data_IF_471212670500
#
_entry.id   IF_471212670500
#
_cell.length_a   1.000
_cell.length_b   1.000
_cell.length_c   1.000
_cell.angle_alpha   90.00
_cell.angle_beta   90.00
_cell.angle_gamma   90.00
#
_symmetry.space_group_name_H-M   'P 1'
#
loop_
_entity.id
_entity.type
_entity.pdbx_description
1 polymer ?
#
# COMPACT_ATOMS: atom_id res chain seq x y z
N UNK A 1 2.86 36.42 -12.02
CA UNK A 1 1.90 35.96 -10.96
C UNK A 1 2.16 34.66 -11.10
N UNK A 2 2.42 33.42 -10.47
CA UNK A 2 2.50 32.02 -10.40
C UNK A 2 1.68 31.23 -10.07
N UNK A 3 0.66 30.61 -11.24
CA UNK A 3 -0.18 29.47 -10.87
C UNK A 3 0.73 28.33 -10.85
N UNK A 4 1.03 28.29 -9.36
CA UNK A 4 1.64 26.77 -9.02
C UNK A 4 0.42 25.75 -8.88
N UNK A 5 0.32 24.69 -9.68
CA UNK A 5 -0.61 23.85 -9.38
C UNK A 5 -0.29 22.50 -10.19
N UNK A 6 0.66 21.24 -10.54
CA UNK A 6 0.03 20.47 -11.36
C UNK A 6 -0.32 19.04 -10.28
N UNK A 7 -1.12 19.00 -8.93
CA UNK A 7 -1.34 17.98 -8.13
C UNK A 7 -2.18 17.30 -8.52
N UNK A 8 -2.28 17.33 -9.87
CA UNK A 8 -3.62 15.94 -10.10
C UNK A 8 -2.29 14.89 -11.27
N UNK A 9 -1.67 15.42 -12.05
CA UNK A 9 -0.46 14.62 -12.60
C UNK A 9 0.35 13.82 -11.66
N UNK A 10 1.03 14.20 -10.52
CA UNK A 10 2.02 14.03 -10.08
C UNK A 10 0.82 12.64 -8.89
N UNK A 11 -0.60 12.79 -8.40
CA UNK A 11 -1.23 11.89 -8.21
C UNK A 11 -1.16 10.38 -8.69
N UNK A 12 -1.71 10.70 -10.02
CA UNK A 12 -1.96 9.35 -10.81
C UNK A 12 -0.66 8.61 -11.26
N UNK A 13 1.07 9.55 -11.11
CA UNK A 13 2.04 8.80 -11.56
C UNK A 13 2.28 7.99 -9.84
N UNK A 14 1.98 8.65 -9.07
CA UNK A 14 2.29 8.16 -8.15
C UNK A 14 1.58 6.61 -7.68
N UNK A 15 0.83 6.53 -7.82
CA UNK A 15 -0.47 5.38 -7.68
C UNK A 15 0.19 4.40 -8.80
N UNK A 16 0.35 5.33 -9.63
CA UNK A 16 1.18 4.25 -11.43
C UNK A 16 2.47 3.46 -11.03
N UNK A 17 3.46 4.21 -10.04
CA UNK A 17 4.76 3.80 -9.65
C UNK A 17 4.40 2.51 -8.68
N UNK A 18 3.61 2.68 -7.44
CA UNK A 18 2.98 1.78 -6.56
C UNK A 18 2.28 0.82 -7.40
N UNK A 19 1.22 0.90 -8.17
CA UNK A 19 1.10 -0.49 -8.63
C UNK A 19 1.69 -1.43 -9.35
N UNK A 20 2.81 -0.44 -10.00
CA UNK A 20 4.05 -0.93 -10.59
C UNK A 20 4.57 -1.65 -9.82
N UNK A 21 5.00 -1.06 -8.70
CA UNK A 21 6.25 -1.77 -7.76
C UNK A 21 5.65 -3.21 -7.13
N UNK A 22 4.06 -3.22 -6.77
CA UNK A 22 3.44 -4.18 -6.45
C UNK A 22 3.31 -5.34 -7.44
N UNK A 23 3.18 -4.85 -8.52
CA UNK A 23 3.03 -6.46 -9.62
C UNK A 23 4.70 -6.94 -9.37
N UNK A 24 5.89 -5.90 -10.23
CA UNK A 24 7.03 -6.31 -10.12
C UNK A 24 7.73 -7.27 -8.64
N UNK A 25 6.94 -6.87 -7.38
CA UNK A 25 7.45 -7.15 -6.36
C UNK A 25 6.31 -8.67 -5.35
N UNK A 26 5.72 -8.89 -6.58
CA UNK A 26 4.77 -10.01 -6.51
C UNK A 26 4.10 -10.00 -4.87
N UNK A 27 3.68 -8.81 -4.79
CA UNK A 27 3.24 -8.56 -3.15
C UNK A 27 1.79 -9.44 -2.66
N UNK A 28 0.81 -9.28 -3.63
CA UNK A 28 -0.19 -10.51 -3.55
C UNK A 28 0.42 -11.83 -3.07
N UNK A 29 1.46 -12.29 -3.48
CA UNK A 29 2.21 -13.64 -3.51
C UNK A 29 2.54 -13.44 -1.68
N UNK A 30 3.11 -12.50 -1.44
CA UNK A 30 4.06 -11.93 -0.21
C UNK A 30 3.31 -12.29 0.58
N UNK A 31 1.71 -11.36 0.45
CA UNK A 31 1.07 -11.20 1.55
C UNK A 31 0.36 -12.70 1.78
N UNK A 32 -0.30 -13.41 1.21
CA UNK A 32 -0.62 -15.43 1.14
C UNK A 32 0.70 -15.97 1.89
N UNK A 33 2.01 -16.25 1.47
CA UNK A 33 2.87 -16.77 2.30
C UNK A 33 2.86 -15.76 3.89
N UNK A 34 2.54 -14.75 4.00
CA UNK A 34 2.15 -14.06 5.33
C UNK A 34 0.80 -14.55 6.20
N UNK A 35 0.35 -15.01 5.72
CA UNK A 35 -1.38 -14.83 6.41
C UNK A 35 -2.31 -13.53 6.34
N UNK A 36 -1.95 -12.98 5.38
CA UNK A 36 -2.32 -11.66 5.08
C UNK A 36 -3.48 -12.29 3.85
N UNK A 37 -4.54 -12.61 4.12
CA UNK A 37 -5.64 -13.03 3.51
C UNK A 37 -6.78 -12.23 3.62
N UNK A 38 -7.51 -12.38 2.15
CA UNK A 38 -8.62 -11.79 2.10
C UNK A 38 -10.10 -12.12 3.27
N UNK A 39 -9.88 -11.33 4.22
CA UNK A 39 -11.68 -11.90 4.78
C UNK A 39 -12.53 -11.89 5.11
N UNK A 40 -13.10 -10.27 4.75
CA UNK A 40 -14.45 -9.49 4.48
C UNK A 40 -14.09 -7.93 3.60
N UNK A 41 -15.20 -8.33 2.81
CA UNK A 41 -14.83 -6.75 1.98
C UNK A 41 -13.91 -6.47 1.11
N UNK A 42 -12.65 -5.91 1.51
CA UNK A 42 -11.77 -5.10 0.60
C UNK A 42 -10.36 -6.42 0.47
N UNK A 43 -9.86 -6.48 -0.69
CA UNK A 43 -9.02 -7.45 -0.40
C UNK A 43 -7.93 -6.59 0.21
N UNK A 44 -6.86 -7.55 0.64
CA UNK A 44 -5.81 -7.24 1.44
C UNK A 44 -4.34 -6.05 0.21
N UNK A 45 -4.87 -6.69 -0.89
CA UNK A 45 -3.52 -5.88 -1.93
C UNK A 45 -4.22 -4.57 -2.01
N UNK A 46 -5.56 -4.50 -2.06
CA UNK A 46 -6.11 -3.16 -2.06
C UNK A 46 -5.33 -2.47 -0.99
N UNK A 47 -6.33 -2.52 0.28
CA UNK A 47 -5.76 -2.24 1.40
C UNK A 47 -4.68 -1.67 1.81
N UNK A 48 -3.68 -2.66 1.49
CA UNK A 48 -2.25 -2.09 1.29
C UNK A 48 -1.68 -1.28 0.63
N UNK A 49 -2.05 -1.20 -0.99
CA UNK A 49 -2.43 -0.16 -2.02
C UNK A 49 -2.68 1.30 -1.67
N UNK A 50 -3.45 0.97 -0.66
CA UNK A 50 -4.62 2.42 -0.34
C UNK A 50 -3.63 2.87 0.73
N UNK A 51 -3.03 2.09 1.69
CA UNK A 51 -2.17 2.35 3.34
C UNK A 51 -0.61 3.25 2.41
N UNK A 52 -0.45 2.49 1.55
CA UNK A 52 1.25 2.48 1.12
C UNK A 52 1.37 4.20 0.81
N UNK A 53 1.02 4.97 -0.12
CA UNK A 53 0.98 6.14 -0.33
C UNK A 53 0.89 7.21 0.37
N UNK A 54 -0.30 6.79 1.49
CA UNK A 54 -0.43 7.83 2.97
C UNK A 54 0.65 7.78 3.87
N UNK A 55 1.35 6.58 3.79
CA UNK A 55 2.56 6.49 5.03
C UNK A 55 3.76 7.05 4.13
N UNK A 56 3.90 6.92 3.04
CA UNK A 56 5.13 7.48 2.27
C UNK A 56 5.58 9.19 1.76
N UNK A 57 3.96 9.24 1.34
CA UNK A 57 3.70 10.93 1.37
C UNK A 57 3.11 11.80 2.97
N UNK A 58 2.99 11.08 3.58
CA UNK A 58 2.74 11.93 5.00
C UNK A 58 1.60 12.28 5.05
N UNK A 59 0.42 12.20 3.95
CA UNK A 59 -0.51 12.01 4.26
C UNK A 59 -1.65 11.79 4.92
N UNK A 60 -2.28 12.45 6.18
CA UNK A 60 -3.28 12.32 7.15
C UNK A 60 -4.53 11.55 6.44
N UNK A 61 -4.46 10.53 6.94
CA UNK A 61 -5.45 9.20 6.76
C UNK A 61 -6.77 9.92 7.16
N UNK A 62 -6.94 10.41 7.99
CA UNK A 62 -8.28 11.73 8.26
C UNK A 62 -8.97 12.25 7.63
N UNK A 63 -8.08 13.08 7.01
CA UNK A 63 -7.96 14.19 5.90
C UNK A 63 -8.39 13.51 4.72
N UNK A 64 -8.30 12.79 4.02
CA UNK A 64 -9.03 11.58 3.00
C UNK A 64 -10.13 10.78 3.36
N UNK A 65 -10.07 10.02 4.50
CA UNK A 65 -11.31 9.66 4.76
C UNK A 65 -12.67 10.92 5.23
N UNK A 66 -12.30 12.12 5.50
CA UNK A 66 -13.62 13.06 5.97
C UNK A 66 -13.67 14.12 4.59
N UNK A 67 -12.89 13.76 3.83
CA UNK A 67 -13.11 13.63 2.43
C UNK A 67 -14.52 12.86 1.63
N UNK A 68 -15.75 13.26 1.95
CA UNK A 68 -17.00 12.42 0.92
C UNK A 68 -17.31 11.99 0.11
N UNK A 69 -16.20 12.02 -0.62
CA UNK A 69 -16.46 12.39 -2.02
C UNK A 69 -15.78 11.26 -3.13
N UNK A 70 -15.30 9.85 -2.48
CA UNK A 70 -15.23 8.81 -3.27
C UNK A 70 -16.00 6.69 -2.56
N UNK A 71 -16.93 6.87 -3.10
CA UNK A 71 -17.97 5.82 -3.20
C UNK A 71 -17.17 4.35 -2.57
N UNK A 72 -16.02 4.55 -3.15
CA UNK A 72 -15.42 3.33 -2.80
C UNK A 72 -13.80 2.94 -2.21
N UNK A 73 -13.95 4.03 -0.92
CA UNK A 73 -12.66 4.63 -0.38
C UNK A 73 -13.09 3.42 0.95
N UNK A 74 -12.23 2.26 0.89
CA UNK A 74 -12.27 1.64 2.59
C UNK A 74 -12.58 2.35 3.83
N UNK A 75 -13.41 2.07 4.47
CA UNK A 75 -13.28 2.65 5.91
C UNK A 75 -12.16 3.03 6.77
N UNK A 76 -12.70 3.63 8.07
CA UNK A 76 -11.25 4.14 8.81
C UNK A 76 -11.04 2.23 9.28
N UNK A 77 -12.44 1.96 9.92
CA UNK A 77 -12.84 0.59 10.90
C UNK A 77 -11.93 -0.73 9.87
N UNK A 78 -12.54 -0.57 9.03
CA UNK A 78 -12.01 -1.60 7.60
C UNK A 78 -10.32 -1.46 7.53
N UNK A 79 -9.47 -0.31 7.99
CA UNK A 79 -8.26 -0.04 7.60
C UNK A 79 -7.39 -0.88 9.20
N UNK A 80 -8.07 -0.31 10.07
CA UNK A 80 -7.89 -0.95 11.63
C UNK A 80 -8.21 -2.12 11.68
N UNK A 81 -9.20 -3.03 11.50
CA UNK A 81 -8.95 -4.26 11.37
C UNK A 81 -8.24 -5.23 10.58
N UNK A 82 -8.04 -4.71 9.44
CA UNK A 82 -6.75 -5.12 8.61
C UNK A 82 -5.22 -4.81 9.08
N UNK A 83 -5.08 -3.31 9.64
CA UNK A 83 -3.26 -3.41 10.13
C UNK A 83 -3.51 -4.71 11.74
N UNK A 84 -4.32 -4.59 12.54
CA UNK A 84 -4.50 -4.92 14.24
C UNK A 84 -5.16 -6.29 13.77
N UNK A 85 -5.26 -7.14 12.61
CA UNK A 85 -5.46 -8.22 12.53
C UNK A 85 -4.68 -9.71 12.92
N UNK A 86 -4.88 -10.27 14.25
CA UNK A 86 -3.77 -10.99 15.57
C UNK A 86 -3.19 -12.60 13.91
N UNK A 87 -3.91 -12.56 13.39
CA UNK A 87 -3.50 -13.68 12.19
C UNK A 87 -2.61 -13.33 11.65
N UNK A 88 -2.42 -12.12 10.78
CA UNK A 88 -1.33 -11.61 9.98
C UNK A 88 -0.17 -11.58 10.36
N UNK A 89 0.74 -12.40 9.88
CA UNK A 89 2.38 -11.92 10.05
C UNK A 89 3.22 -11.18 9.49
N UNK A 90 2.62 -9.59 9.96
CA UNK A 90 3.45 -8.50 9.53
C UNK A 90 4.89 -8.49 9.29
N UNK A 91 5.73 -9.15 10.44
CA UNK A 91 6.75 -9.49 10.64
C UNK A 91 7.46 -10.63 9.48
N UNK A 92 7.05 -11.82 9.51
CA UNK A 92 7.15 -12.62 8.03
C UNK A 92 7.06 -11.83 6.78
N UNK A 93 5.87 -10.81 6.75
CA UNK A 93 5.82 -9.88 5.43
C UNK A 93 6.89 -8.75 4.71
N UNK A 94 7.39 -8.71 6.40
CA UNK A 94 8.59 -7.39 6.12
C UNK A 94 9.60 -8.03 5.64
N UNK A 95 10.02 -9.28 6.32
CA UNK A 95 11.09 -10.02 6.05
C UNK A 95 11.20 -10.93 4.39
N UNK A 96 10.19 -10.78 4.00
CA UNK A 96 9.63 -11.32 2.68
C UNK A 96 10.00 -10.15 1.32
N UNK A 97 8.96 -9.29 1.83
CA UNK A 97 9.44 -8.09 1.17
C UNK A 97 11.15 -7.64 0.61
N UNK A 98 11.82 -7.31 2.54
CA UNK A 98 13.03 -6.84 2.34
C UNK A 98 14.01 -8.18 1.25
N UNK A 99 13.50 -9.45 1.59
CA UNK A 99 14.59 -10.29 0.71
C UNK A 99 14.04 -9.83 -0.90
N UNK A 100 13.21 -9.88 -1.03
CA UNK A 100 12.36 -9.83 -2.49
C UNK A 100 12.71 -8.50 -3.24
N UNK A 101 13.31 -7.00 -2.66
CA UNK A 101 13.64 -6.43 -2.94
C UNK A 101 15.30 -6.03 -3.03
N UNK A 102 15.67 -6.50 -1.71
CA UNK A 102 17.27 -6.01 -1.54
C UNK A 102 18.15 -7.22 -2.20
N UNK A 103 18.24 -8.41 -2.02
CA UNK A 103 18.73 -9.36 -2.44
C UNK A 103 18.87 -8.93 -4.29
N UNK A 104 17.89 -8.97 -5.06
CA UNK A 104 18.07 -8.87 -6.21
C UNK A 104 19.33 -7.14 -6.69
N UNK A 105 19.13 -5.89 -5.87
CA UNK A 105 20.20 -5.53 -5.53
C UNK A 105 21.42 -5.27 -5.34
N UNK A 106 21.56 -5.92 -4.35
CA UNK A 106 22.66 -6.66 -3.55
C UNK A 106 23.12 -7.39 -4.75
N UNK A 107 22.94 -8.62 -5.34
CA UNK A 107 22.98 -9.36 -6.49
C UNK A 107 23.67 -8.79 -7.39
N UNK A 108 23.30 -7.26 -8.00
CA UNK A 108 23.69 -6.57 -9.09
C UNK A 108 25.17 -5.75 -8.62
N UNK A 109 25.42 -5.95 -7.44
CA UNK A 109 26.36 -4.97 -7.18
C UNK A 109 27.73 -6.23 -7.14
N UNK A 110 27.74 -6.79 -7.22
CA UNK A 110 28.57 -7.86 -7.19
C UNK A 110 29.07 -8.49 -8.62
#
# INVERSE_FOLDING_TARGET
MATILPDSESKNETHSYISHFFKENKLGTLLNQSNIRKEDGFSPMFLLQFIFPLVLLGKNFYRILDSDRIQDTPKKDTVHRFLNNPKYNWRKFLVLLSKNVIVPKLLSLV
#
